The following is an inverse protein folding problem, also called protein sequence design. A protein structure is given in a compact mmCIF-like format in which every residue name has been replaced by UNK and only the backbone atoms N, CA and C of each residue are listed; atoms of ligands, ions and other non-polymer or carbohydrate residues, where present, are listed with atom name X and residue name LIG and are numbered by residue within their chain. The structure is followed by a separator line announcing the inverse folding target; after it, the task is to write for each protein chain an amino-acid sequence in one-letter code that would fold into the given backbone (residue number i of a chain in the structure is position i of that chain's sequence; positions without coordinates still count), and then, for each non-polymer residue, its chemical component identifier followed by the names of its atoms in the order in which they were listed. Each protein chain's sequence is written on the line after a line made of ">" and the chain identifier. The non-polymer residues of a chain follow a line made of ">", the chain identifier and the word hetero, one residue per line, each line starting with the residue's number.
data_IF_181984755695
#
_entry.id   IF_181984755695
#
_cell.length_a   1.000
_cell.length_b   1.000
_cell.length_c   1.000
_cell.angle_alpha   90.00
_cell.angle_beta   90.00
_cell.angle_gamma   90.00
#
_symmetry.space_group_name_H-M   'P 1'
#
loop_
_entity.id
_entity.type
_entity.pdbx_description
1 polymer ?
#
# COMPACT_ATOMS: atom_id res chain seq x y z
N UNK A 1 -25.47 -66.82 -11.36
CA UNK A 1 -24.74 -65.98 -10.63
C UNK A 1 -24.56 -64.17 -11.76
N UNK A 2 -25.02 -63.68 -11.08
CA UNK A 2 -24.58 -62.18 -11.46
C UNK A 2 -26.09 -60.98 -10.89
N UNK A 3 -25.51 -60.23 -10.17
CA UNK A 3 -26.69 -58.86 -10.08
C UNK A 3 -25.94 -58.02 -10.15
N UNK A 4 -26.42 -56.50 -10.65
CA UNK A 4 -25.44 -55.87 -10.79
C UNK A 4 -25.80 -54.33 -9.71
N UNK A 5 -24.41 -54.21 -10.08
CA UNK A 5 -24.62 -53.06 -8.47
C UNK A 5 -25.27 -51.98 -8.89
N UNK A 6 -25.89 -51.50 -8.33
CA UNK A 6 -26.45 -49.85 -8.69
C UNK A 6 -25.56 -48.63 -8.85
N UNK A 7 -25.39 -48.17 -9.48
CA UNK A 7 -25.11 -46.43 -9.50
C UNK A 7 -25.51 -45.49 -9.10
N UNK A 8 -24.99 -44.97 -7.63
CA UNK A 8 -25.79 -44.09 -6.97
C UNK A 8 -25.58 -42.36 -7.94
N UNK A 9 -26.09 -41.81 -8.25
CA UNK A 9 -25.89 -40.57 -8.67
C UNK A 9 -25.33 -39.78 -7.57
N UNK A 10 -23.99 -38.91 -8.07
CA UNK A 10 -23.36 -37.90 -7.48
C UNK A 10 -24.19 -37.01 -7.37
N UNK A 11 -24.73 -36.17 -5.93
CA UNK A 11 -25.44 -35.35 -6.05
C UNK A 11 -24.25 -33.86 -6.02
N UNK A 12 -24.89 -33.94 -6.58
CA UNK A 12 -23.75 -32.33 -7.07
C UNK A 12 -23.95 -31.55 -6.46
N UNK A 13 -23.31 -31.30 -4.73
CA UNK A 13 -23.95 -30.84 -4.52
C UNK A 13 -23.06 -29.43 -4.62
N UNK A 14 -23.84 -27.99 -5.21
CA UNK A 14 -24.04 -26.72 -5.05
C UNK A 14 -22.26 -26.31 -4.80
N UNK A 15 -21.19 -26.05 -5.42
CA UNK A 15 -20.58 -25.09 -5.52
C UNK A 15 -21.38 -23.40 -5.73
N UNK A 16 -21.88 -23.20 -4.29
CA UNK A 16 -22.57 -21.57 -4.13
C UNK A 16 -20.71 -20.97 -4.87
N UNK A 17 -20.79 -20.80 -5.58
CA UNK A 17 -19.04 -19.66 -6.03
C UNK A 17 -19.88 -18.56 -5.34
N UNK A 18 -18.88 -18.57 -4.01
CA UNK A 18 -18.85 -17.38 -3.07
C UNK A 18 -18.00 -16.58 -3.93
N UNK A 19 -19.38 -15.68 -4.89
CA UNK A 19 -18.38 -14.50 -5.45
C UNK A 19 -17.85 -13.60 -4.16
N UNK A 20 -16.11 -13.96 -3.98
CA UNK A 20 -15.54 -12.61 -2.92
C UNK A 20 -16.43 -11.67 -3.26
N UNK A 21 -17.01 -11.22 -2.57
CA UNK A 21 -17.41 -9.73 -3.03
C UNK A 21 -15.74 -8.51 -3.42
N UNK A 22 -15.82 -8.27 -4.03
CA UNK A 22 -14.68 -7.44 -4.75
C UNK A 22 -15.12 -6.17 -4.00
N UNK A 23 -13.54 -6.21 -3.01
CA UNK A 23 -13.68 -5.72 -2.13
C UNK A 23 -13.23 -4.31 -2.01
N UNK A 24 -14.88 -3.42 -2.24
CA UNK A 24 -14.66 -1.99 -2.49
C UNK A 24 -13.66 -0.92 -2.14
N UNK A 25 -13.17 -0.69 -2.83
CA UNK A 25 -11.96 0.17 -1.84
C UNK A 25 -12.74 1.48 -1.05
N UNK A 26 -12.27 0.73 0.02
CA UNK A 26 -13.27 2.12 1.23
C UNK A 26 -13.07 3.66 0.63
N UNK A 27 -14.16 4.39 0.54
CA UNK A 27 -14.18 5.52 0.26
C UNK A 27 -14.20 6.40 1.75
N UNK A 28 -13.07 7.51 1.69
CA UNK A 28 -12.96 8.26 2.64
C UNK A 28 -13.14 9.98 2.26
N UNK A 29 -13.93 10.27 1.50
CA UNK A 29 -13.87 10.98 0.64
C UNK A 29 -14.76 12.57 1.51
N UNK A 30 -16.08 11.99 2.56
CA UNK A 30 -16.76 12.07 3.42
C UNK A 30 -15.74 12.51 4.91
N UNK A 31 -14.50 12.14 4.74
CA UNK A 31 -13.96 12.59 6.06
C UNK A 31 -13.58 13.72 5.79
N UNK A 32 -13.62 14.86 6.47
CA UNK A 32 -12.96 16.54 6.41
C UNK A 32 -12.59 16.84 7.37
N UNK A 33 -12.27 15.96 8.61
CA UNK A 33 -11.97 16.39 9.63
C UNK A 33 -10.94 15.38 10.59
N UNK A 34 -9.56 16.03 11.08
CA UNK A 34 -9.05 14.88 12.31
C UNK A 34 -9.86 14.59 13.03
N UNK A 35 -10.93 14.96 13.47
CA UNK A 35 -11.20 14.38 14.82
C UNK A 35 -12.39 13.65 14.89
N UNK A 36 -13.06 13.10 13.01
CA UNK A 36 -13.41 11.72 12.40
C UNK A 36 -12.27 10.61 12.05
N UNK A 37 -11.06 11.21 11.65
CA UNK A 37 -10.14 10.18 11.18
C UNK A 37 -9.25 9.64 12.38
N UNK A 38 -9.60 10.61 13.90
CA UNK A 38 -8.75 10.34 14.91
C UNK A 38 -9.64 9.16 15.24
N UNK A 39 -11.27 9.08 15.13
CA UNK A 39 -12.20 8.13 15.54
C UNK A 39 -12.30 6.74 14.98
N UNK A 40 -12.27 7.30 13.98
CA UNK A 40 -12.10 5.94 12.91
C UNK A 40 -10.34 5.13 13.10
N UNK A 41 -9.74 5.55 13.87
CA UNK A 41 -8.22 4.95 14.08
C UNK A 41 -8.33 4.46 15.26
N UNK A 42 -9.22 4.72 16.14
CA UNK A 42 -9.59 4.31 17.62
C UNK A 42 -10.11 2.63 17.28
N UNK A 43 -11.01 2.75 15.79
CA UNK A 43 -11.96 2.07 15.69
C UNK A 43 -11.02 0.68 15.09
N UNK A 44 -9.74 1.07 14.79
CA UNK A 44 -8.98 0.09 13.92
C UNK A 44 -9.48 -0.37 12.52
N UNK A 45 -10.15 0.75 11.94
CA UNK A 45 -10.47 1.25 10.80
C UNK A 45 -9.26 1.77 9.74
N UNK A 46 -8.82 3.00 10.14
CA UNK A 46 -7.44 3.59 9.76
C UNK A 46 -6.38 3.67 10.87
N UNK A 47 -5.07 3.74 10.70
CA UNK A 47 -3.73 4.08 11.15
C UNK A 47 -3.28 5.21 11.26
N UNK A 48 -2.78 5.69 12.40
CA UNK A 48 -1.73 6.93 12.42
C UNK A 48 -0.35 6.38 11.73
N UNK A 49 -0.15 6.83 10.66
CA UNK A 49 1.48 6.64 10.50
C UNK A 49 2.27 8.38 10.32
N UNK A 50 3.54 8.01 10.19
CA UNK A 50 4.48 9.00 9.80
C UNK A 50 4.65 9.14 8.37
N UNK A 51 4.63 10.20 7.45
CA UNK A 51 4.59 10.10 6.02
C UNK A 51 6.12 9.65 6.08
N UNK A 52 6.88 10.40 6.37
CA UNK A 52 8.72 10.73 6.55
C UNK A 52 9.00 9.78 7.43
N UNK A 53 9.53 8.50 7.47
CA UNK A 53 10.17 7.84 8.43
C UNK A 53 11.07 8.34 9.31
N UNK A 54 11.29 8.29 11.06
CA UNK A 54 12.05 9.11 11.54
C UNK A 54 13.57 8.28 11.51
N UNK A 55 13.72 7.04 10.87
CA UNK A 55 14.73 6.53 10.83
C UNK A 55 15.38 7.06 9.65
N UNK A 56 14.73 7.62 8.78
CA UNK A 56 15.52 8.62 7.60
C UNK A 56 15.76 10.04 7.81
N UNK A 57 15.59 10.39 9.17
CA UNK A 57 15.05 11.94 9.38
C UNK A 57 14.47 12.64 9.43
N UNK A 58 13.18 11.87 9.61
CA UNK A 58 11.79 12.57 9.31
C UNK A 58 11.26 13.17 10.61
N UNK A 59 10.89 14.64 10.82
CA UNK A 59 10.58 15.50 11.97
C UNK A 59 9.82 14.67 12.28
N UNK A 60 9.45 14.14 13.59
CA UNK A 60 8.10 14.07 14.80
C UNK A 60 7.17 15.32 14.84
N UNK A 61 6.70 15.86 13.78
CA UNK A 61 5.72 16.56 13.73
C UNK A 61 4.62 16.39 13.56
N UNK A 62 3.14 17.40 13.50
CA UNK A 62 1.82 16.98 13.36
C UNK A 62 1.63 17.15 11.82
N UNK A 63 2.45 18.03 11.11
CA UNK A 63 2.47 17.79 9.51
C UNK A 63 3.04 16.63 9.04
N UNK A 64 3.91 16.00 9.42
CA UNK A 64 4.86 14.84 9.52
C UNK A 64 3.63 13.21 9.16
N UNK A 65 2.51 13.57 10.47
CA UNK A 65 1.31 12.52 10.70
C UNK A 65 0.59 12.73 9.73
N UNK A 66 -0.17 11.41 9.21
CA UNK A 66 -1.86 11.28 8.68
C UNK A 66 -2.11 9.91 9.29
N UNK A 67 -3.65 9.82 8.68
CA UNK A 67 -4.24 8.68 8.84
C UNK A 67 -4.13 8.17 7.09
N UNK A 68 -4.12 6.99 7.74
CA UNK A 68 -3.99 5.71 6.53
C UNK A 68 -5.03 4.18 6.97
N UNK A 69 -5.14 3.63 5.61
CA UNK A 69 -5.64 2.25 5.94
C UNK A 69 -4.94 1.25 6.76
N UNK A 70 -5.05 0.02 6.93
CA UNK A 70 -4.03 -0.68 8.13
C UNK A 70 -3.11 -1.41 6.31
N UNK A 71 -3.55 -1.37 5.35
CA UNK A 71 -3.43 -2.10 4.14
C UNK A 71 -2.02 -1.36 3.37
N UNK A 72 -2.08 0.02 4.00
CA UNK A 72 -1.25 1.16 3.04
C UNK A 72 0.03 1.59 3.89
N UNK A 73 -0.58 1.28 5.40
CA UNK A 73 0.29 1.53 6.81
C UNK A 73 1.59 0.19 6.75
N UNK A 74 0.64 -1.18 6.42
CA UNK A 74 2.07 -1.94 5.90
C UNK A 74 2.91 -1.80 4.81
N UNK A 75 2.48 -1.21 3.66
CA UNK A 75 2.63 -1.19 2.26
C UNK A 75 3.73 0.07 2.32
N UNK A 76 3.15 1.09 3.05
CA UNK A 76 4.68 2.02 3.56
C UNK A 76 5.64 1.77 4.40
N UNK A 77 5.05 0.67 5.71
CA UNK A 77 6.31 0.18 5.72
C UNK A 77 7.21 -0.55 5.48
N UNK A 78 6.71 -1.49 4.78
CA UNK A 78 7.69 -2.35 3.90
C UNK A 78 8.83 -1.47 2.80
N UNK A 79 7.91 -0.20 2.47
CA UNK A 79 8.81 0.82 1.41
C UNK A 79 9.92 1.79 2.32
N UNK A 80 9.52 1.96 3.83
CA UNK A 80 10.45 2.20 4.53
C UNK A 80 11.34 1.04 4.62
N UNK A 81 11.11 0.32 5.10
CA UNK A 81 12.33 -0.92 5.48
C UNK A 81 13.48 -0.77 4.06
N UNK A 82 13.11 -0.88 2.98
CA UNK A 82 13.26 -0.95 1.41
C UNK A 82 14.33 0.48 1.17
N UNK A 83 13.82 1.75 1.35
CA UNK A 83 14.65 2.59 1.32
C UNK A 83 15.72 2.61 2.54
N UNK A 84 15.58 2.38 3.33
CA UNK A 84 16.47 2.88 4.51
C UNK A 84 17.49 1.76 4.07
N UNK A 85 17.18 0.61 3.32
CA UNK A 85 18.08 -0.27 2.52
C UNK A 85 19.26 0.92 2.03
N UNK A 86 18.54 0.93 0.81
CA UNK A 86 19.03 2.10 -0.21
C UNK A 86 19.66 2.99 0.18
N UNK A 87 19.40 4.09 1.34
CA UNK A 87 19.97 4.99 1.60
C UNK A 87 21.75 4.45 2.28
N UNK A 88 21.47 3.72 3.32
CA UNK A 88 22.79 3.16 4.16
C UNK A 88 24.05 2.56 3.05
N UNK A 89 23.46 1.73 1.60
CA UNK A 89 24.30 1.18 0.91
C UNK A 89 24.39 2.88 -0.33
N UNK A 90 24.32 3.68 0.04
CA UNK A 90 24.41 5.64 -0.76
C UNK A 90 23.99 5.50 -2.31
N UNK A 91 22.56 4.40 -2.06
CA UNK A 91 22.21 4.53 -3.10
C UNK A 91 21.02 5.24 -3.47
N UNK A 92 20.64 6.07 -2.84
CA UNK A 92 19.94 7.08 -2.54
C UNK A 92 20.53 7.90 -1.30
N UNK A 93 20.16 9.63 -1.86
CA UNK A 93 20.75 10.70 -0.78
C UNK A 93 19.24 11.65 -0.51
N UNK A 94 18.39 11.77 -0.96
CA UNK A 94 17.25 12.23 -0.76
C UNK A 94 16.11 11.75 -1.59
N UNK A 95 15.19 12.01 -0.44
CA UNK A 95 13.92 11.19 -0.44
C UNK A 95 12.77 12.66 -0.38
N UNK A 96 11.56 12.25 -1.30
CA UNK A 96 10.67 12.88 -1.42
C UNK A 96 9.25 12.11 -1.09
N UNK A 97 8.38 12.67 -0.26
CA UNK A 97 7.00 12.02 0.41
C UNK A 97 5.50 13.14 0.23
N UNK A 98 4.82 13.07 -0.81
CA UNK A 98 3.85 13.63 -0.81
C UNK A 98 2.54 13.14 -1.05
N UNK A 99 2.36 13.33 0.42
CA UNK A 99 0.65 12.43 0.64
C UNK A 99 -0.73 13.79 -0.91
N UNK A 100 -1.24 13.11 -1.70
CA UNK A 100 -2.27 13.55 -1.92
C UNK A 100 -3.52 13.44 -1.69
N UNK A 101 -4.46 14.45 -1.68
CA UNK A 101 -5.58 14.55 -0.89
C UNK A 101 -6.53 14.73 -2.23
N UNK A 102 -7.90 14.09 -1.94
CA UNK A 102 -9.29 14.33 -3.27
C UNK A 102 -9.99 14.84 -2.80
N UNK A 103 -10.56 16.15 -2.55
CA UNK A 103 -11.63 17.22 -2.15
C UNK A 103 -11.18 17.66 -0.98
N UNK A 104 -12.37 17.59 0.22
CA UNK A 104 -12.12 17.83 1.43
C UNK A 104 -11.15 17.07 2.20
N UNK A 105 -11.21 15.95 1.83
CA UNK A 105 -10.77 14.75 3.00
C UNK A 105 -9.28 15.14 3.42
N UNK A 106 -9.82 14.59 4.71
CA UNK A 106 -8.33 14.85 5.80
C UNK A 106 -7.69 13.41 5.62
N UNK A 107 -7.75 12.59 4.62
CA UNK A 107 -7.43 10.96 4.35
C UNK A 107 -6.66 11.27 3.29
N UNK A 108 -5.72 10.90 3.18
CA UNK A 108 -4.71 11.06 1.46
C UNK A 108 -5.11 9.65 0.70
N UNK A 109 -5.81 10.35 -0.35
CA UNK A 109 -6.15 8.70 -1.45
C UNK A 109 -4.94 8.53 -2.02
N UNK A 110 -3.53 8.97 -1.81
CA UNK A 110 -2.23 8.42 -2.73
C UNK A 110 -1.23 9.26 -2.01
N UNK A 111 -0.59 8.37 -1.54
CA UNK A 111 1.36 9.01 -0.92
C UNK A 111 2.09 8.27 -2.24
N UNK A 112 2.55 9.40 -2.70
CA UNK A 112 3.81 9.87 -3.65
C UNK A 112 5.24 9.45 -2.86
N UNK A 113 6.22 8.39 -3.06
CA UNK A 113 7.50 8.69 -2.19
C UNK A 113 8.59 8.84 -4.07
N UNK A 114 9.34 9.84 -3.76
CA UNK A 114 10.43 9.98 -4.58
C UNK A 114 11.61 9.36 -4.41
N UNK A 115 12.11 8.79 -4.27
CA UNK A 115 13.74 8.72 -3.68
C UNK A 115 14.78 9.36 -5.22
N UNK A 116 16.04 9.53 -4.59
CA UNK A 116 16.88 10.51 -5.61
C UNK A 116 18.32 10.30 -5.13
N UNK A 117 19.06 10.00 -5.59
CA UNK A 117 20.82 10.26 -5.28
C UNK A 117 21.41 11.24 -6.42
N UNK A 118 21.83 12.26 -5.76
CA UNK A 118 22.12 13.41 -6.53
C UNK A 118 23.08 13.36 -7.67
N UNK A 119 24.06 12.77 -6.93
CA UNK A 119 25.58 12.85 -8.33
C UNK A 119 25.37 11.50 -9.28
N UNK A 120 24.53 10.59 -9.27
CA UNK A 120 23.90 9.79 -10.31
C UNK A 120 22.84 10.61 -11.06
N UNK A 121 21.77 10.98 -10.40
CA UNK A 121 20.36 11.39 -11.07
C UNK A 121 19.35 10.42 -11.23
N UNK A 122 19.65 8.95 -10.54
CA UNK A 122 18.80 8.10 -10.62
C UNK A 122 17.29 8.54 -9.66
N UNK A 123 16.04 8.18 -10.16
CA UNK A 123 15.13 8.49 -9.94
C UNK A 123 13.87 7.25 -9.27
N UNK A 124 13.56 6.70 -8.61
CA UNK A 124 12.58 5.95 -8.28
C UNK A 124 11.52 6.48 -7.46
N UNK A 125 10.67 6.49 -8.32
CA UNK A 125 9.02 6.89 -7.48
C UNK A 125 8.30 5.72 -7.32
N UNK A 126 7.38 5.80 -6.04
CA UNK A 126 6.44 4.93 -5.89
C UNK A 126 5.46 5.39 -5.20
N UNK A 127 4.20 4.99 -5.45
CA UNK A 127 2.86 5.50 -4.79
C UNK A 127 2.04 4.34 -4.03
N UNK A 128 1.60 4.42 -3.01
CA UNK A 128 0.79 4.00 -1.93
C UNK A 128 -0.73 4.18 -3.01
N UNK A 129 -1.56 3.71 -3.14
CA UNK A 129 -3.26 4.04 -3.11
C UNK A 129 -3.74 3.92 -1.91
N UNK A 130 -4.64 4.64 -1.04
CA UNK A 130 -5.38 4.31 -0.10
C UNK A 130 -6.50 4.24 -0.06
N UNK A 131 -7.36 4.79 -0.86
CA UNK A 131 -8.56 5.09 -1.05
C UNK A 131 -9.08 5.68 -2.85
N UNK A 132 -10.32 4.95 -2.97
CA UNK A 132 -10.95 5.22 -4.35
C UNK A 132 -9.41 4.57 -5.50
N UNK A 133 -9.19 3.64 -5.30
CA UNK A 133 -8.28 2.63 -6.38
C UNK A 133 -9.52 1.91 -6.94
N UNK A 134 -9.95 2.46 -7.90
CA UNK A 134 -10.59 1.57 -8.44
C UNK A 134 -10.56 0.21 -8.74
N UNK A 135 -9.10 -0.17 -8.79
CA UNK A 135 -8.29 -1.24 -8.48
C UNK A 135 -7.24 -1.15 -7.55
N UNK A 136 -6.76 -1.96 -6.48
CA UNK A 136 -5.30 -1.44 -5.57
C UNK A 136 -4.60 -2.76 -5.81
N UNK A 137 -4.10 -2.76 -6.98
CA UNK A 137 -3.37 -3.32 -7.28
C UNK A 137 -2.19 -4.07 -6.37
N UNK A 138 -1.52 -4.93 -6.42
CA UNK A 138 -0.92 -5.74 -5.58
C UNK A 138 0.65 -4.55 -5.49
N UNK A 139 1.28 -3.96 -4.81
CA UNK A 139 2.41 -3.51 -5.36
C UNK A 139 3.32 -3.98 -6.02
N UNK A 140 3.93 -3.33 -7.17
CA UNK A 140 4.66 -4.37 -8.12
C UNK A 140 5.81 -4.69 -6.71
N UNK A 141 6.18 -5.59 -7.35
CA UNK A 141 8.09 -6.30 -6.60
C UNK A 141 8.82 -5.07 -6.94
N UNK A 142 9.50 -4.69 -5.78
CA UNK A 142 10.82 -3.44 -5.93
C UNK A 142 11.89 -4.20 -6.76
N UNK A 143 12.39 -3.42 -7.99
CA UNK A 143 13.25 -3.84 -8.51
C UNK A 143 14.44 -4.23 -7.52
N UNK A 144 15.00 -5.60 -7.65
CA UNK A 144 15.92 -6.10 -6.35
C UNK A 144 17.15 -4.81 -6.51
N UNK A 145 17.75 -4.47 -5.46
CA UNK A 145 18.84 -3.74 -4.77
C UNK A 145 20.24 -3.99 -5.38
N UNK A 146 20.34 -5.35 -5.97
CA UNK A 146 21.00 -6.25 -6.58
C UNK A 146 21.41 -6.51 -7.56
N UNK A 147 19.92 -6.14 -7.98
CA UNK A 147 19.14 -6.14 -9.53
C UNK A 147 20.00 -5.60 -10.87
N UNK A 148 21.11 -5.77 -11.50
CA UNK A 148 21.94 -5.11 -12.64
C UNK A 148 21.10 -5.13 -13.67
N UNK A 149 20.77 -4.26 -13.99
CA UNK A 149 19.89 -3.46 -14.76
C UNK A 149 20.92 -4.65 -16.25
N UNK A 150 21.17 -5.85 -16.87
CA UNK A 150 21.47 -5.93 -17.77
C UNK A 150 21.11 -5.16 -18.96
N UNK A 151 21.44 -4.02 -19.51
CA UNK A 151 20.98 -3.41 -20.69
C UNK A 151 22.09 -4.00 -21.68
N UNK A 152 21.52 -5.52 -22.03
CA UNK A 152 22.46 -5.80 -23.39
C UNK A 152 21.81 -4.57 -24.63
N UNK A 153 23.01 -4.67 -25.10
CA UNK A 153 23.03 -3.48 -26.61
C UNK A 153 22.50 -3.93 -27.54
#
# INVERSE_FOLDING_TARGET
>A
MALPLPLLPATAARARQQTVPAFAAPDFSTITTRAEAARLARKHVLVRIQFFPTELGGPKSKVNTGYVTLEAAASHARLVEMLAAYAERGRIDRLEIVPEYKGASVIPNRIRMTATHSRTGERHERSIEIWDCGFCPPLDPLPDPDGVRDVTA
#
